data_IF_149103792670
#
_entry.id   IF_149103792670
#
_cell.length_a   1.000
_cell.length_b   1.000
_cell.length_c   1.000
_cell.angle_alpha   90.00
_cell.angle_beta   90.00
_cell.angle_gamma   90.00
#
_symmetry.space_group_name_H-M   'P 1'
#
loop_
_entity.id
_entity.type
_entity.pdbx_description
1 polymer ?
#
# COMPACT_ATOMS: atom_id res chain seq x y z
N UNK A 1 -11.66 -45.43 -30.03
CA UNK A 1 -12.01 -44.83 -28.88
C UNK A 1 -13.16 -43.92 -29.79
N UNK A 2 -14.76 -43.51 -30.04
CA UNK A 2 -15.75 -42.71 -30.65
C UNK A 2 -15.40 -41.31 -30.60
N UNK A 3 -15.03 -40.40 -31.31
CA UNK A 3 -15.50 -38.76 -30.78
C UNK A 3 -17.24 -38.51 -29.92
N UNK A 4 -17.78 -39.30 -30.29
CA UNK A 4 -18.37 -38.77 -28.97
C UNK A 4 -18.58 -39.45 -28.22
N UNK A 5 -17.76 -40.49 -27.89
CA UNK A 5 -17.01 -40.65 -26.12
C UNK A 5 -16.40 -39.86 -25.57
N UNK A 6 -15.62 -38.85 -26.32
CA UNK A 6 -14.58 -37.90 -25.74
C UNK A 6 -15.19 -36.54 -25.24
N UNK A 7 -16.77 -36.79 -26.26
CA UNK A 7 -17.52 -35.24 -26.30
C UNK A 7 -18.45 -35.51 -25.08
N UNK A 8 -18.95 -36.77 -24.33
CA UNK A 8 -19.65 -37.01 -23.21
C UNK A 8 -18.96 -37.10 -22.29
N UNK A 9 -17.58 -37.81 -22.11
CA UNK A 9 -16.41 -37.45 -21.01
C UNK A 9 -16.26 -35.85 -20.62
N UNK A 10 -15.85 -34.88 -22.11
CA UNK A 10 -15.97 -33.45 -21.53
C UNK A 10 -17.29 -32.52 -20.94
N UNK A 11 -18.34 -33.85 -22.11
CA UNK A 11 -20.02 -32.51 -20.93
C UNK A 11 -20.05 -33.52 -19.31
N UNK A 12 -19.68 -34.43 -19.59
CA UNK A 12 -20.21 -35.09 -18.06
C UNK A 12 -18.78 -34.14 -16.83
N UNK A 13 -17.72 -34.05 -17.56
CA UNK A 13 -16.47 -33.06 -16.63
C UNK A 13 -16.96 -31.96 -16.35
N UNK A 14 -17.56 -31.24 -17.40
CA UNK A 14 -18.12 -29.78 -17.64
C UNK A 14 -19.44 -29.71 -16.73
N UNK A 15 -19.98 -30.80 -16.59
CA UNK A 15 -21.41 -30.55 -15.82
C UNK A 15 -20.67 -31.07 -13.98
N UNK A 16 -20.32 -31.95 -14.07
CA UNK A 16 -19.45 -31.97 -12.50
C UNK A 16 -18.57 -31.06 -12.17
N UNK A 17 -17.80 -30.13 -12.92
CA UNK A 17 -16.90 -29.10 -12.40
C UNK A 17 -18.28 -27.96 -11.84
N UNK A 18 -19.57 -27.64 -12.69
CA UNK A 18 -20.45 -26.72 -12.09
C UNK A 18 -20.67 -27.09 -11.47
N UNK A 19 -21.29 -28.28 -11.22
CA UNK A 19 -22.29 -29.01 -9.72
C UNK A 19 -21.13 -28.77 -8.80
N UNK A 20 -20.08 -28.64 -8.58
CA UNK A 20 -19.28 -28.65 -7.81
C UNK A 20 -18.55 -27.43 -7.49
N UNK A 21 -18.86 -26.45 -8.42
CA UNK A 21 -18.63 -24.78 -8.38
C UNK A 21 -19.86 -24.29 -7.32
N UNK A 22 -20.85 -24.73 -7.81
CA UNK A 22 -22.23 -24.30 -7.18
C UNK A 22 -22.40 -24.57 -5.78
N UNK A 23 -22.34 -26.23 -5.41
CA UNK A 23 -22.12 -26.12 -3.93
C UNK A 23 -21.22 -25.52 -3.10
N UNK A 24 -19.92 -25.46 -3.77
CA UNK A 24 -18.57 -24.66 -3.10
C UNK A 24 -19.12 -22.86 -3.04
N UNK A 25 -19.72 -22.34 -4.17
CA UNK A 25 -20.37 -21.02 -3.86
C UNK A 25 -21.72 -20.88 -2.56
N UNK A 26 -22.46 -21.83 -2.80
CA UNK A 26 -23.91 -21.55 -1.58
C UNK A 26 -23.29 -21.86 -0.31
N UNK A 27 -21.94 -22.89 0.04
CA UNK A 27 -21.01 -22.79 1.29
C UNK A 27 -20.68 -21.08 1.51
N UNK A 28 -20.17 -20.95 0.83
CA UNK A 28 -19.42 -19.84 1.06
C UNK A 28 -20.37 -18.37 1.29
N UNK A 29 -21.85 -18.52 0.45
CA UNK A 29 -22.87 -17.58 0.69
C UNK A 29 -23.36 -17.93 1.97
N UNK A 30 -23.61 -18.93 2.27
CA UNK A 30 -23.64 -19.36 3.80
C UNK A 30 -22.85 -18.94 4.54
N UNK A 31 -21.09 -18.94 4.75
CA UNK A 31 -20.52 -18.25 5.73
C UNK A 31 -21.05 -16.75 5.46
N UNK A 32 -20.24 -16.28 4.84
CA UNK A 32 -20.71 -14.76 4.30
C UNK A 32 -21.86 -14.38 5.29
N UNK A 33 -23.39 -14.98 4.66
CA UNK A 33 -24.42 -14.34 5.11
C UNK A 33 -24.23 -14.45 6.93
N UNK A 34 -23.65 -15.88 7.50
CA UNK A 34 -23.69 -16.30 9.08
C UNK A 34 -22.72 -15.32 9.56
N UNK A 35 -21.56 -15.19 9.01
CA UNK A 35 -20.70 -14.55 9.93
C UNK A 35 -20.41 -13.19 9.94
N UNK A 36 -19.85 -13.15 8.35
CA UNK A 36 -18.73 -11.81 7.85
C UNK A 36 -20.09 -10.70 7.89
N UNK A 37 -20.78 -10.96 7.22
CA UNK A 37 -21.86 -9.62 7.23
C UNK A 37 -22.82 -8.85 7.98
N UNK A 38 -22.71 -9.97 9.11
CA UNK A 38 -23.40 -9.09 10.76
C UNK A 38 -21.84 -8.40 11.50
N UNK A 39 -20.78 -9.02 11.03
CA UNK A 39 -19.61 -8.25 11.42
C UNK A 39 -19.19 -6.77 10.92
N UNK A 40 -19.80 -7.00 9.48
CA UNK A 40 -19.55 -5.59 8.90
C UNK A 40 -20.14 -4.55 9.17
N UNK A 41 -21.70 -5.24 9.27
CA UNK A 41 -22.64 -4.41 9.57
C UNK A 41 -22.64 -3.34 11.05
N UNK A 42 -21.74 -4.25 11.96
CA UNK A 42 -21.39 -3.56 13.21
C UNK A 42 -20.10 -2.64 13.24
N UNK A 43 -19.15 -3.38 11.81
CA UNK A 43 -18.48 -2.00 11.77
C UNK A 43 -18.89 -0.78 11.23
N UNK A 44 -19.95 -0.73 10.17
CA UNK A 44 -20.31 0.12 10.11
C UNK A 44 -20.79 0.86 10.72
N UNK A 45 -22.17 0.63 11.31
CA UNK A 45 -23.05 1.12 12.61
C UNK A 45 -21.38 1.75 13.80
N UNK A 46 -20.50 1.27 14.21
CA UNK A 46 -19.98 1.66 15.09
C UNK A 46 -19.49 3.08 14.27
N UNK A 47 -18.91 2.82 12.78
CA UNK A 47 -17.95 4.17 12.24
C UNK A 47 -19.04 5.45 11.93
N UNK A 48 -20.17 4.71 11.56
CA UNK A 48 -21.51 5.66 11.14
C UNK A 48 -21.92 7.02 12.73
N UNK A 49 -21.48 6.22 14.04
CA UNK A 49 -21.86 6.56 15.46
C UNK A 49 -20.68 7.43 15.54
N UNK A 50 -19.84 7.34 15.64
CA UNK A 50 -18.80 7.85 15.69
C UNK A 50 -18.39 9.11 15.24
N UNK A 51 -18.31 9.04 13.32
CA UNK A 51 -18.38 9.81 12.69
C UNK A 51 -19.19 11.31 13.04
N UNK A 52 -20.93 10.60 13.17
CA UNK A 52 -21.97 11.57 13.59
C UNK A 52 -21.76 12.50 14.91
N UNK A 53 -21.18 11.65 15.43
CA UNK A 53 -20.26 12.23 17.32
C UNK A 53 -19.91 13.05 17.01
N UNK A 54 -18.47 12.86 15.94
CA UNK A 54 -16.99 13.95 15.50
C UNK A 54 -18.01 15.12 14.84
N UNK A 55 -18.32 14.48 13.96
CA UNK A 55 -19.37 15.73 12.94
C UNK A 55 -20.14 16.51 13.66
N UNK A 56 -20.49 16.53 15.53
CA UNK A 56 -21.41 17.18 16.18
C UNK A 56 -20.89 17.90 17.13
N UNK A 57 -19.47 17.32 17.52
CA UNK A 57 -18.89 17.67 18.46
C UNK A 57 -17.85 18.62 18.29
N UNK A 58 -17.74 18.59 17.06
CA UNK A 58 -16.25 19.59 16.20
C UNK A 58 -14.90 19.48 17.30
N UNK A 59 -14.73 18.76 17.75
CA UNK A 59 -13.57 18.77 18.64
C UNK A 59 -12.72 18.69 17.89
N UNK A 60 -11.62 19.85 17.49
CA UNK A 60 -10.38 19.21 16.82
C UNK A 60 -9.07 18.17 17.25
N UNK A 61 -9.34 17.11 16.67
CA UNK A 61 -8.43 16.32 16.55
C UNK A 61 -6.48 16.64 16.15
N UNK A 62 -5.91 16.78 17.01
CA UNK A 62 -5.06 18.06 16.46
C UNK A 62 -3.56 17.11 16.63
N UNK A 63 -2.83 16.82 15.70
CA UNK A 63 -1.53 15.98 15.23
C UNK A 63 -0.73 17.22 15.09
N UNK A 64 0.59 16.66 16.03
CA UNK A 64 1.90 17.50 16.18
C UNK A 64 2.54 16.83 15.03
N UNK A 65 3.87 17.14 14.31
CA UNK A 65 4.71 16.57 13.84
C UNK A 65 4.10 15.22 13.06
N UNK A 66 3.44 15.38 12.23
CA UNK A 66 2.59 14.36 11.15
C UNK A 66 3.30 13.40 10.43
N UNK A 67 4.69 14.07 9.53
CA UNK A 67 5.82 13.75 9.34
C UNK A 67 7.30 13.89 9.33
N UNK A 68 8.00 13.06 10.05
CA UNK A 68 9.64 13.30 10.46
C UNK A 68 9.75 13.90 8.67
N UNK A 69 9.32 13.46 7.78
CA UNK A 69 10.20 13.49 6.54
C UNK A 69 9.81 15.38 5.94
N UNK A 70 8.23 15.62 6.65
CA UNK A 70 8.18 17.03 6.50
C UNK A 70 7.48 17.58 7.11
N UNK A 71 8.70 18.32 8.40
CA UNK A 71 8.15 18.69 9.53
C UNK A 71 7.25 19.95 9.27
N UNK A 72 7.51 20.65 7.84
CA UNK A 72 6.90 21.83 7.59
C UNK A 72 4.99 21.80 7.32
N UNK A 73 4.60 20.64 7.22
CA UNK A 73 3.25 20.26 8.08
C UNK A 73 2.68 20.95 9.12
N UNK A 74 3.53 21.19 9.92
CA UNK A 74 3.10 21.39 11.52
C UNK A 74 2.49 20.73 11.89
N UNK A 75 1.00 21.20 13.01
CA UNK A 75 0.04 20.86 13.17
C UNK A 75 -1.15 20.62 12.52
N UNK A 76 -1.57 19.28 12.74
CA UNK A 76 -2.73 19.23 11.50
C UNK A 76 -4.11 19.24 12.46
N UNK A 77 -5.19 19.41 11.79
CA UNK A 77 -6.46 19.02 12.37
C UNK A 77 -7.27 17.98 11.62
N UNK A 78 -8.20 17.22 12.02
CA UNK A 78 -8.68 16.23 11.44
C UNK A 78 -10.13 16.74 10.92
N UNK A 79 -10.60 16.77 9.88
CA UNK A 79 -11.86 17.35 9.46
C UNK A 79 -12.23 16.53 8.37
N UNK A 80 -13.11 16.59 8.34
CA UNK A 80 -14.71 16.27 7.41
C UNK A 80 -14.80 14.65 6.58
N UNK A 81 -15.12 14.32 7.83
CA UNK A 81 -15.23 13.08 8.05
C UNK A 81 -16.49 12.42 6.96
N UNK A 82 -16.07 11.12 6.11
CA UNK A 82 -17.41 10.71 5.54
C UNK A 82 -16.98 9.75 4.94
N UNK A 83 -18.15 8.79 5.59
CA UNK A 83 -18.51 7.24 4.92
C UNK A 83 -18.76 6.87 3.70
N UNK A 84 -18.45 5.97 3.28
CA UNK A 84 -18.78 5.27 1.69
C UNK A 84 -18.73 3.76 1.77
N UNK A 85 -19.56 3.45 1.21
CA UNK A 85 -20.22 1.62 0.87
C UNK A 85 -20.71 1.31 -0.56
N UNK A 86 -20.30 0.11 -0.77
CA UNK A 86 -20.26 -0.75 -1.43
C UNK A 86 -21.78 -0.21 -2.95
N UNK A 87 -22.21 0.33 -2.12
CA UNK A 87 -23.58 0.91 -2.95
C UNK A 87 -23.45 1.84 -4.19
N UNK A 88 -24.31 1.61 -5.23
CA UNK A 88 -24.32 2.55 -5.94
C UNK A 88 -25.03 3.81 -5.66
N UNK A 89 -24.21 4.52 -5.70
CA UNK A 89 -25.07 6.23 -5.39
C UNK A 89 -25.26 6.33 -3.74
N UNK A 90 -24.14 5.38 -3.09
CA UNK A 90 -24.33 5.79 -1.32
C UNK A 90 -25.18 5.25 -0.86
N UNK A 91 -26.47 4.34 -1.92
CA UNK A 91 -27.39 3.46 -0.54
C UNK A 91 -26.47 1.96 -1.07
N UNK A 92 -25.45 1.79 0.34
CA UNK A 92 -25.45 0.29 0.60
C UNK A 92 -26.57 -0.34 0.91
N UNK A 93 -26.54 -1.73 0.42
CA UNK A 93 -27.54 -2.71 0.60
C UNK A 93 -27.13 -2.99 1.91
N UNK A 94 -27.70 -3.13 2.89
CA UNK A 94 -26.78 -3.05 4.33
C UNK A 94 -27.10 -4.86 4.22
N UNK A 95 -27.63 -5.58 3.46
CA UNK A 95 -27.60 -7.05 3.44
C UNK A 95 -26.58 -7.66 2.74
N UNK A 96 -25.96 -6.85 1.78
CA UNK A 96 -24.78 -7.38 0.77
C UNK A 96 -23.37 -6.14 0.99
N UNK A 97 -22.90 -5.82 2.18
CA UNK A 97 -22.30 -4.94 2.78
C UNK A 97 -20.53 -5.67 2.05
N UNK A 98 -19.67 -5.20 1.51
CA UNK A 98 -18.93 -6.23 0.80
C UNK A 98 -17.49 -5.04 1.13
N UNK A 99 -17.93 -3.66 1.35
CA UNK A 99 -17.09 -2.69 1.60
C UNK A 99 -17.17 -1.19 2.08
N UNK A 100 -16.81 -1.15 3.39
CA UNK A 100 -16.80 -0.13 3.84
C UNK A 100 -15.51 1.03 3.94
N UNK A 101 -15.74 2.24 3.53
CA UNK A 101 -14.41 3.46 3.29
C UNK A 101 -14.88 4.46 4.04
N UNK A 102 -13.88 4.50 5.09
CA UNK A 102 -13.79 6.03 6.07
C UNK A 102 -12.93 6.74 5.34
N UNK A 103 -13.34 7.88 4.76
CA UNK A 103 -12.24 8.97 4.52
C UNK A 103 -12.75 10.60 5.55
N UNK A 104 -11.29 11.44 5.75
CA UNK A 104 -11.12 12.91 6.40
C UNK A 104 -10.05 12.95 5.65
N UNK A 105 -9.61 14.59 6.59
CA UNK A 105 -8.42 15.05 5.40
C UNK A 105 -7.96 15.55 6.97
N UNK A 106 -6.76 15.29 7.24
CA UNK A 106 -5.77 16.20 8.09
C UNK A 106 -5.30 17.17 7.33
N UNK A 107 -5.90 18.52 7.98
CA UNK A 107 -5.81 19.69 7.14
C UNK A 107 -5.08 20.97 8.39
N UNK A 108 -4.48 21.90 7.58
CA UNK A 108 -4.39 23.26 8.28
C UNK A 108 -4.02 24.05 7.19
N UNK A 109 -4.20 25.55 7.88
CA UNK A 109 -4.41 26.27 6.84
C UNK A 109 -2.54 26.78 6.10
N UNK A 110 -2.57 26.71 4.80
CA UNK A 110 -1.51 27.09 3.72
C UNK A 110 -0.77 26.08 3.46
N UNK A 111 0.24 26.58 2.63
CA UNK A 111 1.12 25.45 1.79
C UNK A 111 2.63 26.30 2.48
N UNK A 112 3.37 25.23 1.81
CA UNK A 112 5.04 25.09 2.15
C UNK A 112 5.55 24.67 1.24
N UNK A 113 6.97 25.20 0.84
CA UNK A 113 7.75 25.08 -0.34
C UNK A 113 8.91 25.00 0.35
N UNK A 114 9.29 23.81 -0.83
CA UNK A 114 10.94 23.25 -0.72
C UNK A 114 11.31 23.14 -2.06
N UNK A 115 12.46 23.06 -2.05
CA UNK A 115 13.62 22.82 -3.60
C UNK A 115 14.37 22.03 -3.61
N UNK A 116 14.02 21.13 -4.68
CA UNK A 116 15.08 20.12 -4.97
C UNK A 116 15.78 20.30 -6.76
N UNK A 117 17.17 19.85 -6.33
CA UNK A 117 18.14 20.26 -7.28
C UNK A 117 17.94 19.11 -8.93
N UNK A 118 17.73 18.33 -8.30
CA UNK A 118 18.00 16.71 -9.21
C UNK A 118 16.66 16.25 -10.09
N UNK A 119 16.94 16.15 -11.13
CA UNK A 119 15.60 15.64 -11.94
C UNK A 119 15.47 14.39 -11.54
N UNK A 120 16.27 12.97 -11.28
CA UNK A 120 15.96 11.57 -10.89
C UNK A 120 15.08 12.09 -9.21
N UNK A 121 15.53 13.07 -8.64
CA UNK A 121 14.81 13.16 -7.26
C UNK A 121 13.68 13.94 -7.11
N UNK A 122 13.32 14.64 -8.56
CA UNK A 122 11.95 15.31 -8.93
C UNK A 122 11.00 14.57 -9.24
N UNK A 123 11.64 12.71 -9.79
CA UNK A 123 10.33 12.23 -10.42
C UNK A 123 10.38 11.57 -9.64
N UNK A 124 11.14 10.99 -8.64
CA UNK A 124 10.64 10.30 -7.27
C UNK A 124 9.44 10.94 -6.48
N UNK A 125 10.04 12.27 -6.12
CA UNK A 125 9.06 13.48 -5.30
C UNK A 125 7.66 13.21 -5.88
N UNK A 126 7.34 13.99 -7.17
CA UNK A 126 6.22 13.52 -8.13
C UNK A 126 5.51 12.64 -8.07
N UNK A 127 6.04 11.44 -8.17
CA UNK A 127 5.30 10.18 -7.69
C UNK A 127 5.18 9.70 -6.59
N UNK A 128 5.93 10.00 -5.23
CA UNK A 128 5.57 9.95 -4.11
C UNK A 128 4.25 10.89 -3.72
N UNK A 129 4.44 12.37 -4.23
CA UNK A 129 3.46 13.01 -3.34
C UNK A 129 2.20 12.91 -4.40
N UNK A 130 2.01 12.13 -5.72
CA UNK A 130 1.32 11.63 -6.89
C UNK A 130 0.60 10.69 -5.70
N UNK A 131 1.51 9.46 -5.67
CA UNK A 131 1.34 8.35 -4.61
C UNK A 131 0.05 8.62 -4.12
N UNK A 132 0.36 9.08 -2.91
CA UNK A 132 -0.67 9.70 -1.85
C UNK A 132 -1.23 10.61 -1.58
N UNK A 133 -1.49 11.14 -3.17
CA UNK A 133 -2.92 12.17 -3.63
C UNK A 133 -2.71 13.46 -2.88
N UNK A 134 -1.59 13.86 -2.69
CA UNK A 134 -0.95 15.16 -2.04
C UNK A 134 -1.57 16.26 -2.84
N UNK A 135 -1.83 17.40 -2.72
CA UNK A 135 -2.25 18.43 -3.99
C UNK A 135 -0.68 19.05 -3.68
N UNK A 136 -0.31 19.83 -4.69
CA UNK A 136 0.74 20.20 -4.86
C UNK A 136 1.17 20.87 -6.26
N UNK A 137 1.79 21.62 -6.17
CA UNK A 137 2.31 22.71 -7.63
C UNK A 137 4.03 22.56 -7.42
N UNK A 138 4.59 22.56 -9.46
CA UNK A 138 6.01 22.68 -8.90
C UNK A 138 6.29 23.42 -10.00
N UNK A 139 7.09 24.30 -10.28
CA UNK A 139 7.66 25.21 -10.96
C UNK A 139 9.30 25.53 -11.17
N UNK A 140 9.94 25.14 -12.16
CA UNK A 140 11.43 25.08 -12.41
C UNK A 140 11.64 26.26 -12.04
N UNK A 141 12.71 26.43 -11.32
CA UNK A 141 13.29 28.42 -11.32
C UNK A 141 14.92 28.13 -11.59
N UNK A 142 15.29 28.78 -12.73
CA UNK A 142 16.66 29.12 -13.16
C UNK A 142 17.41 29.68 -12.29
N UNK A 143 18.55 29.31 -11.36
CA UNK A 143 19.34 29.59 -10.19
C UNK A 143 20.41 29.58 -11.24
N UNK A 144 21.48 31.11 -10.63
CA UNK A 144 22.44 31.19 -10.98
C UNK A 144 23.21 29.77 -10.27
N UNK A 145 23.73 29.04 -11.66
CA UNK A 145 25.21 27.94 -11.35
C UNK A 145 24.06 26.47 -11.92
N UNK A 146 22.50 26.82 -12.33
CA UNK A 146 21.86 25.17 -12.07
C UNK A 146 20.04 25.57 -12.09
N UNK A 147 19.90 24.31 -12.71
CA UNK A 147 18.09 24.11 -12.73
C UNK A 147 17.65 23.55 -10.77
N UNK A 148 16.76 24.70 -10.30
CA UNK A 148 15.83 23.93 -9.33
C UNK A 148 14.31 23.97 -9.82
N UNK A 149 13.65 22.79 -9.24
CA UNK A 149 12.53 22.96 -8.87
C UNK A 149 11.82 23.40 -7.74
N UNK A 150 10.80 24.21 -7.76
CA UNK A 150 10.38 24.74 -6.12
C UNK A 150 9.24 24.05 -6.32
N UNK A 151 8.94 23.12 -5.58
CA UNK A 151 7.50 22.66 -4.76
C UNK A 151 7.13 23.42 -4.04
N UNK A 152 5.54 23.11 -4.12
CA UNK A 152 4.43 23.79 -3.55
C UNK A 152 3.68 22.75 -2.94
N UNK A 153 3.54 22.28 -1.32
CA UNK A 153 2.40 21.84 -1.12
C UNK A 153 1.65 21.88 -0.46
N UNK A 154 0.28 21.90 -0.78
CA UNK A 154 -0.71 22.08 0.30
C UNK A 154 -1.14 21.32 1.44
N UNK A 155 -1.60 22.10 2.68
CA UNK A 155 -1.45 20.92 3.94
C UNK A 155 -2.59 20.38 3.95
N UNK A 156 -2.81 19.67 3.08
CA UNK A 156 -4.28 19.35 3.01
C UNK A 156 -3.98 17.40 2.85
N UNK A 157 -4.33 16.64 3.69
CA UNK A 157 -3.28 15.18 3.73
C UNK A 157 -5.08 14.41 3.62
N UNK A 158 -4.97 13.51 2.27
CA UNK A 158 -6.61 12.80 2.46
C UNK A 158 -5.95 11.48 3.69
N UNK A 159 -6.84 11.32 4.24
CA UNK A 159 -7.27 9.89 5.05
C UNK A 159 -8.00 8.76 4.95
N UNK A 160 -7.72 7.68 4.22
CA UNK A 160 -8.43 6.38 4.37
C UNK A 160 -8.43 5.40 5.16
N UNK A 161 -9.34 4.36 5.20
CA UNK A 161 -9.75 3.90 5.90
C UNK A 161 -10.69 2.91 5.20
N UNK A 162 -10.02 1.51 4.36
CA UNK A 162 -11.07 0.45 3.72
C UNK A 162 -10.79 -0.71 4.40
N UNK A 163 -12.27 -1.02 4.66
CA UNK A 163 -12.36 -2.45 5.14
C UNK A 163 -13.01 -2.62 4.05
N UNK A 164 -12.55 -4.38 3.53
CA UNK A 164 -12.71 -5.01 2.24
C UNK A 164 -12.95 -6.47 2.50
N UNK A 165 -14.06 -7.01 2.26
CA UNK A 165 -14.28 -8.55 2.54
C UNK A 165 -13.71 -9.51 1.18
N UNK A 166 -12.61 -10.09 1.20
CA UNK A 166 -12.32 -10.99 0.18
C UNK A 166 -13.45 -12.16 0.11
N UNK A 167 -14.25 -12.36 -0.47
CA UNK A 167 -15.43 -13.06 -0.46
C UNK A 167 -14.98 -14.76 -0.73
N UNK A 168 -13.79 -14.85 -1.41
CA UNK A 168 -13.18 -16.46 -1.46
C UNK A 168 -12.17 -16.84 -0.60
N UNK A 169 -12.09 -15.99 0.26
CA UNK A 169 -10.70 -16.57 1.28
C UNK A 169 -11.80 -16.31 2.64
N UNK A 170 -12.74 -15.80 2.78
CA UNK A 170 -13.98 -15.42 3.59
C UNK A 170 -13.18 -14.31 5.02
N UNK A 171 -11.97 -13.36 4.27
CA UNK A 171 -11.00 -12.58 4.96
C UNK A 171 -11.84 -11.25 4.98
N UNK A 172 -11.21 -10.42 6.28
CA UNK A 172 -11.91 -9.07 5.91
C UNK A 172 -9.90 -8.51 5.79
N UNK A 173 -10.21 -7.66 4.99
CA UNK A 173 -8.72 -6.63 4.73
C UNK A 173 -8.68 -5.19 4.88
N UNK A 174 -7.86 -5.13 5.92
CA UNK A 174 -8.15 -3.61 6.19
C UNK A 174 -6.92 -2.89 5.69
N UNK A 175 -7.00 -1.75 4.95
CA UNK A 175 -6.40 -0.80 4.22
C UNK A 175 -6.57 1.06 5.31
N UNK A 176 -5.06 0.92 5.53
CA UNK A 176 -5.15 2.25 6.12
C UNK A 176 -4.25 3.17 5.63
N UNK A 177 -4.38 4.89 4.92
CA UNK A 177 -3.46 5.12 4.10
C UNK A 177 -3.33 6.49 4.79
N UNK A 178 -1.91 7.23 4.73
CA UNK A 178 -1.61 8.24 5.15
C UNK A 178 -2.39 8.54 6.32
N UNK A 179 -2.68 7.78 7.87
CA UNK A 179 -2.60 8.16 8.90
C UNK A 179 -1.89 8.84 9.90
N UNK A 180 -0.55 7.65 9.54
CA UNK A 180 0.85 8.17 10.16
C UNK A 180 1.68 8.07 8.88
N UNK A 181 2.71 9.12 8.91
CA UNK A 181 3.81 9.48 8.34
C UNK A 181 3.62 9.36 6.96
N UNK A 182 2.23 9.64 6.20
CA UNK A 182 2.06 9.43 4.48
C UNK A 182 2.39 8.05 4.64
N UNK A 183 1.74 6.60 5.58
CA UNK A 183 2.50 5.44 4.97
C UNK A 183 1.04 4.74 5.16
N UNK A 184 1.21 3.56 4.23
CA UNK A 184 -0.05 2.55 4.11
C UNK A 184 -0.21 1.44 4.41
N UNK A 185 -1.13 1.08 5.65
CA UNK A 185 -0.98 -0.35 6.08
C UNK A 185 -2.27 -0.60 5.40
N UNK A 186 -1.90 -2.34 5.32
CA UNK A 186 -2.69 -3.14 5.33
C UNK A 186 -2.53 -4.96 5.87
N UNK A 187 -3.55 -5.25 6.26
CA UNK A 187 -3.27 -6.42 7.06
C UNK A 187 -4.91 -7.10 6.98
N UNK A 188 -5.21 -8.54 6.92
CA UNK A 188 -6.03 -9.09 6.63
C UNK A 188 -6.38 -9.81 7.83
N UNK A 189 -7.37 -9.94 8.48
CA UNK A 189 -8.28 -10.38 10.00
C UNK A 189 -9.18 -11.88 9.13
N UNK A 190 -9.01 -12.51 10.41
CA UNK A 190 -10.20 -14.01 10.00
C UNK A 190 -11.59 -13.32 10.78
N UNK A 191 -12.59 -13.90 10.53
CA UNK A 191 -13.76 -13.17 11.03
C UNK A 191 -13.83 -13.02 12.54
N UNK A 192 -13.61 -14.76 13.27
CA UNK A 192 -13.31 -14.45 14.68
C UNK A 192 -12.28 -13.63 15.56
N UNK A 193 -11.64 -12.59 14.87
CA UNK A 193 -10.77 -11.89 14.64
C UNK A 193 -11.21 -10.48 15.18
N UNK A 194 -12.47 -10.39 14.15
CA UNK A 194 -13.03 -9.39 14.08
C UNK A 194 -13.72 -9.34 15.13
N UNK A 195 -14.06 -8.87 16.46
CA UNK A 195 -14.47 -8.76 17.95
C UNK A 195 -14.90 -7.11 18.10
N UNK A 196 -15.70 -7.30 19.24
CA UNK A 196 -15.84 -5.76 19.79
C UNK A 196 -13.96 -5.23 20.40
N UNK A 197 -12.99 -6.28 20.97
CA UNK A 197 -12.05 -5.33 20.88
C UNK A 197 -11.15 -5.03 20.29
N UNK A 198 -11.00 -5.43 18.45
CA UNK A 198 -10.69 -4.86 17.75
C UNK A 198 -11.47 -3.65 16.89
N UNK A 199 -12.95 -3.65 17.12
CA UNK A 199 -13.48 -2.53 16.68
C UNK A 199 -12.89 -1.55 18.18
N UNK A 200 -13.00 -1.47 19.32
CA UNK A 200 -12.42 -0.27 20.09
C UNK A 200 -10.87 -0.12 19.61
N UNK A 201 -10.20 -1.33 19.48
CA UNK A 201 -8.51 -0.99 19.12
C UNK A 201 -8.62 -0.25 17.39
N UNK A 202 -9.56 -0.87 16.81
CA UNK A 202 -9.50 0.40 15.07
C UNK A 202 -10.10 1.27 15.37
N UNK A 203 -11.15 1.84 16.72
CA UNK A 203 -11.82 2.99 16.60
C UNK A 203 -10.67 4.25 17.55
N UNK A 204 -10.09 3.91 18.49
CA UNK A 204 -8.76 4.06 19.27
C UNK A 204 -7.45 4.57 18.38
N UNK A 205 -7.68 3.88 17.35
CA UNK A 205 -6.74 4.41 16.48
C UNK A 205 -6.73 5.30 15.57
N UNK A 206 -8.45 4.89 14.86
CA UNK A 206 -9.06 6.07 14.11
C UNK A 206 -8.61 7.56 14.90
N UNK A 207 -9.15 7.40 16.38
CA UNK A 207 -9.07 8.75 16.88
C UNK A 207 -7.67 9.33 17.63
N UNK A 208 -6.64 8.53 17.46
CA UNK A 208 -5.07 8.74 17.77
C UNK A 208 -4.94 8.72 18.87
N UNK A 209 -5.90 7.87 20.04
CA UNK A 209 -5.86 7.86 20.80
C UNK A 209 -4.65 6.63 21.48
N UNK A 210 -4.57 5.79 20.37
CA UNK A 210 -3.79 4.37 20.84
C UNK A 210 -3.00 4.06 19.76
N UNK A 211 -1.76 3.78 19.59
CA UNK A 211 -1.30 3.07 18.41
C UNK A 211 -1.09 1.38 18.15
N UNK A 212 -1.72 1.29 19.06
CA UNK A 212 -1.70 -0.64 19.62
C UNK A 212 -1.87 -1.36 18.30
N UNK A 213 -2.98 -0.75 17.07
CA UNK A 213 -3.92 -1.61 16.23
C UNK A 213 -2.82 -1.68 15.12
N UNK A 214 -1.76 -0.68 14.75
CA UNK A 214 -0.67 -1.11 13.90
C UNK A 214 0.64 -1.33 14.24
N UNK A 215 0.66 -1.43 15.63
CA UNK A 215 2.46 -1.84 16.34
C UNK A 215 1.91 -3.00 16.94
N UNK A 216 1.02 -3.71 16.69
CA UNK A 216 1.13 -5.34 17.65
C UNK A 216 1.42 -6.14 16.37
N UNK A 217 2.62 -6.56 17.08
CA UNK A 217 4.01 -7.49 17.07
C UNK A 217 3.40 -8.90 16.00
N UNK A 218 2.67 -8.53 15.39
CA UNK A 218 2.58 -9.99 14.70
C UNK A 218 3.28 -9.68 13.08
N UNK A 219 4.51 -9.71 13.45
CA UNK A 219 5.89 -10.26 12.22
C UNK A 219 5.25 -11.54 12.99
N UNK A 220 4.52 -12.87 12.56
CA UNK A 220 4.30 -13.99 12.51
C UNK A 220 5.90 -14.46 13.18
N UNK A 221 5.97 -15.75 13.71
CA UNK A 221 6.94 -16.52 14.46
C UNK A 221 7.73 -16.48 12.97
N UNK A 222 6.81 -17.27 11.62
CA UNK A 222 7.38 -17.82 10.39
C UNK A 222 7.91 -16.88 9.44
N UNK A 223 7.54 -15.48 9.24
CA UNK A 223 8.08 -13.95 8.62
C UNK A 223 8.98 -13.73 9.70
N UNK A 224 9.37 -13.96 10.76
CA UNK A 224 10.51 -13.79 12.06
C UNK A 224 11.61 -14.76 11.27
N UNK A 225 11.17 -15.88 11.28
CA UNK A 225 11.74 -16.55 10.69
C UNK A 225 12.87 -17.03 9.07
N UNK A 226 12.04 -16.29 7.87
CA UNK A 226 11.92 -16.04 6.83
C UNK A 226 13.04 -15.16 7.01
N UNK A 227 12.88 -13.89 7.62
CA UNK A 227 13.78 -12.65 7.33
C UNK A 227 15.29 -13.41 7.99
N UNK A 228 15.26 -14.00 9.01
CA UNK A 228 16.41 -14.17 9.60
C UNK A 228 17.33 -14.70 8.68
N UNK A 229 16.40 -16.28 8.18
CA UNK A 229 17.03 -17.17 7.07
C UNK A 229 17.47 -16.45 5.65
N UNK A 230 17.00 -15.47 5.34
CA UNK A 230 17.27 -14.57 3.87
C UNK A 230 18.64 -14.01 4.38
N UNK A 231 18.49 -13.31 5.57
CA UNK A 231 19.92 -12.61 5.50
C UNK A 231 20.66 -12.60 6.15
N UNK A 232 20.74 -14.33 6.62
CA UNK A 232 21.80 -15.62 6.87
C UNK A 232 22.36 -15.95 5.59
N UNK A 233 21.39 -16.19 4.34
CA UNK A 233 21.70 -16.61 3.24
C UNK A 233 22.62 -15.70 3.07
N UNK A 234 22.09 -14.67 2.61
CA UNK A 234 22.58 -13.11 2.22
C UNK A 234 24.26 -12.95 2.80
N UNK A 235 24.20 -13.12 4.26
CA UNK A 235 25.22 -13.25 4.79
C UNK A 235 26.45 -14.26 4.45
N UNK A 236 25.86 -15.34 4.07
CA UNK A 236 26.71 -16.24 3.50
C UNK A 236 27.46 -16.37 2.14
N UNK A 237 26.41 -15.73 1.13
CA UNK A 237 26.96 -15.54 0.10
C UNK A 237 27.98 -14.34 -0.24
N UNK A 238 28.17 -13.35 0.51
CA UNK A 238 28.62 -12.40 0.86
C UNK A 238 30.21 -12.73 1.52
N UNK A 239 30.45 -14.06 2.62
CA UNK A 239 31.59 -14.77 2.64
C UNK A 239 32.28 -15.27 1.51
N UNK A 240 31.29 -16.23 0.82
CA UNK A 240 31.74 -17.19 -0.37
C UNK A 240 32.54 -16.25 -1.29
N UNK A 241 32.22 -14.91 -1.86
CA UNK A 241 33.07 -13.77 -2.88
C UNK A 241 33.92 -12.79 -1.77
N UNK A 242 34.45 -13.04 -1.03
CA UNK A 242 35.50 -12.47 -0.27
C UNK A 242 36.59 -13.65 -0.14
N UNK A 243 36.34 -14.86 -0.24
CA UNK A 243 37.19 -15.75 0.33
C UNK A 243 38.01 -16.82 -1.12
N UNK A 244 37.77 -15.76 -2.20
CA UNK A 244 38.65 -16.40 -3.12
C UNK A 244 40.39 -15.16 -3.07
N UNK A 245 41.35 -15.87 -2.66
CA UNK A 245 42.49 -15.40 -2.47
C UNK A 245 43.15 -14.82 -3.79
N UNK A 246 44.14 -13.47 -3.83
CA UNK A 246 44.36 -12.67 -5.03
C UNK A 246 45.37 -13.68 -5.89
N UNK A 247 45.43 -13.67 -7.37
CA UNK A 247 46.11 -14.46 -7.73
C UNK A 247 47.88 -13.78 -8.12
N UNK A 248 48.11 -14.92 -7.77
CA UNK A 248 49.70 -15.09 -7.27
C UNK A 248 50.38 -13.97 -8.76
N UNK A 249 51.36 -13.14 -8.47
CA UNK A 249 52.18 -12.11 -9.13
C UNK A 249 53.05 -13.28 -9.73
N UNK A 250 53.01 -13.34 -10.93
CA UNK A 250 53.87 -13.64 -12.02
C UNK A 250 54.43 -13.35 -12.98
N UNK A 251 55.72 -12.33 -13.04
CA UNK A 251 55.66 -11.59 -14.26
C UNK A 251 56.60 -12.04 -15.69
N UNK A 252 56.93 -11.49 -16.24
CA UNK A 252 55.83 -11.53 -18.25
C UNK A 252 56.64 -12.63 -19.18
N UNK A 253 55.90 -12.82 -20.61
CA UNK A 253 56.66 -13.33 -21.34
C UNK A 253 55.45 -12.88 -22.45
N UNK A 254 56.81 -12.39 -23.38
CA UNK A 254 56.88 -11.25 -24.59
C UNK A 254 55.55 -12.33 -25.47
N UNK A 255 55.51 -11.47 -26.74
CA UNK A 255 55.15 -11.92 -28.05
C UNK A 255 53.39 -12.44 -27.96
N UNK A 256 52.48 -12.24 -29.61
CA UNK A 256 52.55 -11.71 -30.74
C UNK A 256 51.38 -11.58 -31.19
N UNK A 257 50.92 -10.37 -31.91
CA UNK A 257 50.21 -10.39 -33.40
C UNK A 257 48.46 -10.15 -32.56
N UNK A 258 48.11 -8.89 -33.18
CA UNK A 258 47.11 -8.34 -34.32
C UNK A 258 45.71 -8.49 -34.00
N UNK A 259 44.93 -7.33 -34.47
CA UNK A 259 43.29 -7.25 -34.98
C UNK A 259 43.04 -6.86 -33.65
N UNK A 260 42.54 -5.46 -33.68
CA UNK A 260 41.29 -4.94 -34.76
C UNK A 260 41.75 -3.32 -34.72
N UNK A 261 42.20 -2.85 -35.99
CA UNK A 261 41.72 -1.65 -36.62
C UNK A 261 40.74 -1.89 -37.37
N UNK A 262 39.62 -0.84 -36.84
CA UNK A 262 38.99 -0.08 -37.69
C UNK A 262 37.22 0.00 -37.05
N UNK A 263 37.16 0.91 -37.31
CA UNK A 263 35.65 1.79 -36.78
C UNK A 263 35.74 3.19 -36.70
N UNK A 264 36.82 4.33 -36.38
CA UNK A 264 36.38 5.49 -35.77
C UNK A 264 36.90 6.41 -36.77
N UNK A 265 36.03 6.32 -38.28
CA UNK A 265 35.75 7.40 -39.19
C UNK A 265 34.68 7.41 -39.55
N UNK A 266 33.71 8.28 -39.33
CA UNK A 266 32.69 9.48 -40.25
C UNK A 266 31.86 10.29 -39.13
N UNK A 267 32.07 11.57 -39.53
CA UNK A 267 31.16 12.56 -39.48
C UNK A 267 31.54 13.60 -38.39
N UNK A 268 32.23 13.95 -38.45
CA UNK A 268 32.18 15.76 -38.07
C UNK A 268 32.87 16.57 -39.13
N UNK A 269 32.03 17.80 -39.29
CA UNK A 269 32.39 19.34 -40.10
C UNK A 269 31.67 19.13 -41.77
N UNK A 270 30.62 19.56 -41.58
CA UNK A 270 30.43 20.87 -42.69
C UNK A 270 30.03 21.94 -42.09
N UNK A 271 30.38 23.17 -42.64
CA UNK A 271 30.02 24.65 -42.70
C UNK A 271 28.77 24.68 -43.69
#
# INVERSE_FOLDING_TARGET
>A
MSVLEELRKKADEKKAAEQQQVSTNEQLEQVYQAKILPKMQLILDSFQETINYLNFLEEPIQIDNYCAKYPQFGSLSQSHYKINTDGRIGFADYNRLMQVNVSFFCEADGEFSYRLESDPLIDKEINLLQSKRLLFDWKHKSVVGGYCTLFTVQRKIPVIFRIEVDYQHSLFKVFIRNHENLQSFGKSFTPEQVDNAFLDALLSYFLRKDNRFVTADDISVENKNAIKAAVQKKAASYKQQNEQPPPAEDEPVIAKKNIIGSLFSKFQKKS
#
